data_IF_534804828331
#
_entry.id   IF_534804828331
#
_cell.length_a   1.000
_cell.length_b   1.000
_cell.length_c   1.000
_cell.angle_alpha   90.00
_cell.angle_beta   90.00
_cell.angle_gamma   90.00
#
_symmetry.space_group_name_H-M   'P 1'
#
loop_
_entity.id
_entity.type
_entity.pdbx_description
1 polymer ?
#
# COMPACT_ATOMS: atom_id res chain seq x y z
N UNK A 1 32.97 -33.42 20.48
CA UNK A 1 31.65 -32.83 21.13
C UNK A 1 30.97 -31.61 20.83
N UNK A 2 31.94 -30.98 20.98
CA UNK A 2 30.89 -29.22 20.69
C UNK A 2 30.59 -29.00 19.23
N UNK A 3 30.93 -29.57 18.15
CA UNK A 3 30.60 -29.45 16.94
C UNK A 3 29.22 -30.28 16.66
N UNK A 4 29.52 -31.54 17.26
CA UNK A 4 27.93 -32.49 16.96
C UNK A 4 26.75 -31.84 17.94
N UNK A 5 26.92 -31.19 18.87
CA UNK A 5 26.29 -30.31 20.02
C UNK A 5 25.54 -29.27 18.71
N UNK A 6 26.81 -28.64 18.32
CA UNK A 6 26.03 -27.59 17.42
C UNK A 6 25.08 -27.83 16.33
N UNK A 7 26.00 -29.08 15.27
CA UNK A 7 24.75 -29.60 13.96
C UNK A 7 23.88 -30.19 15.24
N UNK A 8 23.58 -31.05 15.87
CA UNK A 8 21.76 -31.36 16.22
C UNK A 8 21.67 -29.75 16.85
N UNK A 9 21.42 -28.68 17.26
CA UNK A 9 20.83 -27.72 17.37
C UNK A 9 20.44 -27.15 15.59
N UNK A 10 21.23 -27.23 14.74
CA UNK A 10 21.25 -26.78 13.69
C UNK A 10 20.37 -27.45 12.95
N UNK A 11 20.07 -28.72 12.80
CA UNK A 11 19.07 -29.94 12.43
C UNK A 11 18.21 -29.44 13.39
N UNK A 12 17.92 -29.33 14.71
CA UNK A 12 16.75 -29.15 15.45
C UNK A 12 15.98 -27.54 15.30
N UNK A 13 16.35 -26.99 14.77
CA UNK A 13 16.38 -25.31 14.23
C UNK A 13 15.90 -25.15 12.66
N UNK A 14 16.57 -26.26 12.57
CA UNK A 14 15.59 -26.22 10.59
C UNK A 14 14.45 -27.16 11.08
N UNK A 15 14.59 -28.39 11.62
CA UNK A 15 13.15 -28.94 11.63
C UNK A 15 12.14 -28.39 12.20
N UNK A 16 12.54 -27.50 13.10
CA UNK A 16 10.94 -26.47 13.60
C UNK A 16 10.53 -25.72 12.70
N UNK A 17 11.81 -24.96 11.88
CA UNK A 17 11.27 -24.36 10.46
C UNK A 17 11.03 -24.97 9.69
N UNK A 18 10.96 -26.33 9.44
CA UNK A 18 10.23 -26.86 8.46
C UNK A 18 8.69 -27.21 8.70
N UNK A 19 9.02 -27.77 10.28
CA UNK A 19 7.37 -27.94 10.95
C UNK A 19 6.60 -26.92 11.02
N UNK A 20 7.07 -25.81 11.32
CA UNK A 20 6.22 -24.57 11.03
C UNK A 20 5.81 -24.27 9.53
N UNK A 21 6.91 -24.21 8.58
CA UNK A 21 6.32 -24.31 7.32
C UNK A 21 5.51 -25.20 6.39
N UNK A 22 5.27 -26.33 7.23
CA UNK A 22 4.49 -27.70 6.95
C UNK A 22 3.25 -27.53 7.44
N UNK A 23 3.05 -27.11 8.74
CA UNK A 23 2.07 -26.85 9.61
C UNK A 23 0.65 -26.53 9.17
N UNK A 24 0.30 -25.91 7.83
CA UNK A 24 -0.81 -25.38 7.25
C UNK A 24 -1.27 -26.42 5.99
N UNK A 25 -1.53 -27.56 6.39
CA UNK A 25 -1.95 -28.62 5.10
C UNK A 25 -2.81 -29.15 5.63
N UNK A 26 -4.62 -28.51 6.15
CA UNK A 26 -5.47 -28.76 5.85
C UNK A 26 -6.27 -27.82 5.80
N UNK A 27 -7.08 -27.06 4.68
CA UNK A 27 -7.73 -25.90 4.84
C UNK A 27 -8.93 -26.32 5.54
N UNK A 28 -9.08 -25.02 6.76
CA UNK A 28 -10.44 -25.58 7.59
C UNK A 28 -11.32 -25.40 6.71
N UNK A 29 -12.59 -26.07 6.59
CA UNK A 29 -13.72 -25.87 5.81
C UNK A 29 -14.80 -24.78 6.20
N UNK A 30 -14.51 -24.51 7.67
CA UNK A 30 -15.20 -23.59 8.99
C UNK A 30 -14.61 -22.57 8.71
N UNK A 31 -13.58 -22.42 8.54
CA UNK A 31 -12.78 -20.89 8.64
C UNK A 31 -13.15 -19.72 7.37
N UNK A 32 -13.83 -18.97 7.79
CA UNK A 32 -14.80 -17.89 6.25
C UNK A 32 -13.42 -17.72 5.42
N UNK A 33 -12.12 -17.44 5.39
CA UNK A 33 -10.86 -16.82 5.08
C UNK A 33 -10.03 -18.45 4.54
N UNK A 34 -10.15 -18.99 4.81
CA UNK A 34 -10.20 -20.89 3.95
C UNK A 34 -11.28 -20.91 2.40
N UNK A 35 -12.28 -20.94 3.20
CA UNK A 35 -13.09 -21.13 1.99
C UNK A 35 -13.21 -19.52 1.16
N UNK A 36 -12.57 -18.62 1.04
CA UNK A 36 -12.16 -17.31 0.31
C UNK A 36 -10.84 -18.00 -0.56
N UNK A 37 -10.01 -18.34 0.10
CA UNK A 37 -8.48 -18.82 0.05
C UNK A 37 -8.26 -20.08 -0.86
N UNK A 38 -9.94 -20.71 -1.34
CA UNK A 38 -10.32 -21.27 -2.21
C UNK A 38 -10.29 -20.88 -3.86
N UNK A 39 -10.46 -19.54 -3.74
CA UNK A 39 -10.68 -18.98 -4.93
C UNK A 39 -9.47 -18.05 -5.14
N UNK A 40 -8.48 -17.99 -4.77
CA UNK A 40 -7.32 -16.93 -4.44
C UNK A 40 -5.41 -17.52 -4.27
N UNK A 41 -5.63 -19.02 -3.78
CA UNK A 41 -4.95 -19.18 -3.60
C UNK A 41 -3.12 -19.74 -4.83
N UNK A 42 -3.68 -19.55 -6.29
CA UNK A 42 -3.16 -19.06 -6.87
C UNK A 42 -2.43 -17.72 -7.41
N UNK A 43 -3.33 -16.43 -6.65
CA UNK A 43 -2.54 -15.00 -7.42
C UNK A 43 -3.02 -14.37 -5.91
N UNK A 44 -2.57 -15.09 -4.54
CA UNK A 44 -2.29 -14.47 -3.51
C UNK A 44 -0.85 -13.77 -3.92
N UNK A 45 -1.05 -12.21 -2.82
CA UNK A 45 0.48 -11.55 -3.12
C UNK A 45 1.84 -12.23 -1.99
N UNK A 46 3.00 -12.10 -2.66
CA UNK A 46 4.06 -13.19 -1.63
C UNK A 46 4.44 -11.97 -0.75
N UNK A 47 4.06 -11.82 0.00
CA UNK A 47 4.72 -10.71 1.20
C UNK A 47 6.13 -11.33 1.47
N UNK A 48 6.56 -12.45 1.69
CA UNK A 48 7.50 -12.76 2.44
C UNK A 48 8.87 -13.00 1.86
N UNK A 49 8.22 -12.91 0.26
CA UNK A 49 9.76 -12.36 -0.69
C UNK A 49 9.86 -10.43 -0.88
N UNK A 50 8.67 -10.07 -0.93
CA UNK A 50 8.99 -8.77 -1.05
C UNK A 50 9.18 -8.20 -0.01
N UNK A 51 8.63 -8.27 1.47
CA UNK A 51 9.60 -8.07 2.79
C UNK A 51 10.91 -8.24 2.76
N UNK A 52 11.27 -9.08 1.89
CA UNK A 52 12.85 -9.92 2.23
C UNK A 52 13.82 -8.68 1.24
N UNK A 53 13.05 -8.59 0.12
CA UNK A 53 13.74 -7.45 -0.76
C UNK A 53 13.46 -6.53 -0.49
N UNK A 54 12.63 -6.03 -0.04
CA UNK A 54 12.69 -4.25 0.99
C UNK A 54 13.58 -4.38 1.82
N UNK A 55 13.51 -5.19 2.43
CA UNK A 55 14.69 -4.97 3.84
C UNK A 55 15.83 -4.96 3.21
N UNK A 56 16.42 -5.88 2.11
CA UNK A 56 17.76 -6.15 1.78
C UNK A 56 17.95 -4.40 0.97
N UNK A 57 17.29 -3.70 0.91
CA UNK A 57 16.85 -2.07 -0.48
C UNK A 57 17.34 -1.44 0.96
N UNK A 58 16.63 -1.61 1.91
CA UNK A 58 16.60 -0.84 3.07
C UNK A 58 18.13 -0.77 3.98
N UNK A 59 18.39 -1.78 3.78
CA UNK A 59 20.05 -2.25 4.42
C UNK A 59 21.08 -1.52 3.62
N UNK A 60 21.04 -1.42 2.70
CA UNK A 60 22.33 -1.25 1.59
C UNK A 60 22.11 0.92 1.91
N UNK A 61 20.52 1.07 1.77
CA UNK A 61 20.31 2.55 1.67
C UNK A 61 20.87 3.19 3.31
N UNK A 62 20.80 2.10 4.31
CA UNK A 62 21.19 2.86 5.98
C UNK A 62 22.64 2.78 5.82
N UNK A 63 23.16 1.99 5.10
CA UNK A 63 24.90 2.00 5.40
C UNK A 63 25.66 3.42 4.80
N UNK A 64 24.25 4.00 3.99
CA UNK A 64 25.24 5.41 3.59
C UNK A 64 23.97 6.39 4.14
N UNK A 65 24.79 7.21 4.78
CA UNK A 65 23.63 8.29 5.51
C UNK A 65 23.73 9.55 5.05
N UNK A 66 22.91 9.44 3.91
CA UNK A 66 23.49 10.23 2.51
C UNK A 66 22.05 11.69 2.89
N UNK A 67 21.29 11.66 3.60
CA UNK A 67 20.25 12.64 3.81
C UNK A 67 20.72 13.96 4.67
N UNK A 68 21.55 13.53 5.91
CA UNK A 68 22.58 14.21 6.37
C UNK A 68 23.47 14.75 6.17
N UNK A 69 23.92 14.56 5.15
CA UNK A 69 24.95 15.18 4.13
C UNK A 69 24.35 16.01 3.27
N UNK A 70 23.48 16.02 2.78
CA UNK A 70 22.26 16.94 2.06
C UNK A 70 22.12 18.04 2.39
N UNK A 71 22.09 19.51 1.64
CA UNK A 71 21.19 20.52 1.72
C UNK A 71 19.79 20.50 1.60
N UNK A 72 18.71 21.28 2.64
CA UNK A 72 17.15 20.90 2.00
C UNK A 72 17.02 21.20 0.56
N UNK A 73 17.92 22.04 -0.05
CA UNK A 73 17.35 22.27 -1.40
C UNK A 73 17.80 21.36 -2.27
N UNK A 74 19.05 20.67 -1.88
CA UNK A 74 19.36 19.08 -2.72
C UNK A 74 18.18 18.21 -2.23
N UNK A 75 18.18 17.98 -1.03
CA UNK A 75 17.13 17.26 -0.80
C UNK A 75 15.54 17.36 -1.37
N UNK A 76 15.11 18.38 -1.54
CA UNK A 76 13.81 18.90 -2.50
C UNK A 76 13.73 18.52 -3.51
N UNK A 77 15.14 18.64 -4.22
CA UNK A 77 14.87 18.44 -5.82
C UNK A 77 14.61 17.20 -6.25
N UNK A 78 15.76 16.06 -5.06
CA UNK A 78 15.92 14.58 -5.57
C UNK A 78 14.51 14.06 -5.28
N UNK A 79 13.50 14.85 -4.53
CA UNK A 79 12.13 14.23 -4.26
C UNK A 79 11.52 14.72 -5.47
N UNK A 80 11.49 15.92 -5.81
CA UNK A 80 10.88 16.86 -6.85
C UNK A 80 11.20 15.81 -8.23
N UNK A 81 12.07 15.52 -8.40
CA UNK A 81 12.72 14.34 -9.46
C UNK A 81 12.31 13.09 -9.17
N UNK A 82 11.87 12.61 -8.21
CA UNK A 82 11.61 11.27 -8.47
C UNK A 82 10.10 11.40 -8.65
N UNK A 83 9.25 12.63 -8.01
CA UNK A 83 7.50 12.54 -8.48
C UNK A 83 7.67 12.99 -9.96
N UNK A 84 8.75 13.07 -10.74
CA UNK A 84 8.81 13.70 -12.07
C UNK A 84 8.97 12.71 -13.06
N UNK A 85 9.79 11.69 -12.38
CA UNK A 85 9.96 10.33 -13.02
C UNK A 85 8.89 9.48 -12.96
N UNK A 86 8.48 9.43 -11.98
CA UNK A 86 6.85 8.77 -11.34
C UNK A 86 6.06 9.15 -12.49
N UNK A 87 5.73 10.52 -12.68
CA UNK A 87 4.28 10.87 -13.63
C UNK A 87 4.38 10.52 -14.53
N UNK A 88 6.22 10.76 -15.03
CA UNK A 88 6.44 9.97 -16.44
C UNK A 88 5.73 8.56 -16.55
N UNK A 89 6.42 7.96 -15.83
CA UNK A 89 5.99 6.03 -15.63
C UNK A 89 4.48 6.49 -16.23
N UNK A 90 3.54 7.02 -15.19
CA UNK A 90 2.04 6.57 -15.00
C UNK A 90 1.62 7.30 -16.38
N UNK A 91 2.38 8.17 -17.24
CA UNK A 91 1.76 8.67 -18.19
C UNK A 91 2.19 7.88 -19.14
N UNK A 92 3.09 6.81 -19.49
CA UNK A 92 3.46 6.01 -20.24
C UNK A 92 3.01 4.66 -20.30
N UNK A 93 2.81 4.44 -18.83
CA UNK A 93 1.49 2.82 -18.63
C UNK A 93 0.54 3.84 -19.12
N UNK A 94 0.26 4.56 -18.60
CA UNK A 94 -1.45 4.73 -19.14
C UNK A 94 -1.48 4.82 -21.13
N UNK A 95 -0.84 5.32 -21.60
CA UNK A 95 -0.11 5.19 -23.22
C UNK A 95 -0.42 3.72 -23.58
N UNK A 96 0.80 3.08 -23.08
CA UNK A 96 0.63 1.52 -23.00
C UNK A 96 -0.39 1.00 -23.05
N UNK A 97 -1.50 0.86 -21.98
CA UNK A 97 -2.48 0.41 -21.55
C UNK A 97 -3.68 0.84 -23.02
N UNK A 98 -3.79 2.04 -23.08
CA UNK A 98 -4.43 2.41 -24.21
C UNK A 98 -3.99 1.81 -25.70
N UNK A 99 -3.24 1.69 -26.12
CA UNK A 99 -2.86 0.93 -27.15
C UNK A 99 -3.03 -0.37 -26.97
N UNK A 100 -2.58 -1.27 -26.05
CA UNK A 100 -2.38 -2.24 -26.02
C UNK A 100 -3.77 -2.79 -25.91
N UNK A 101 -4.66 -1.73 -25.78
CA UNK A 101 -6.32 -2.28 -25.52
C UNK A 101 -7.02 -1.91 -26.34
N UNK A 102 -6.73 -1.09 -27.52
CA UNK A 102 -7.53 -0.83 -28.86
C UNK A 102 -7.02 -2.05 -29.74
N UNK A 103 -8.77 -2.38 -30.03
CA UNK A 103 -9.06 -3.53 -30.74
C UNK A 103 -8.72 -3.01 -32.81
N UNK A 104 -8.55 -1.66 -32.70
CA UNK A 104 -7.84 -1.48 -34.37
C UNK A 104 -6.74 -1.39 -34.43
N UNK A 105 -5.72 -1.64 -33.64
CA UNK A 105 -4.45 -2.06 -33.43
C UNK A 105 -4.08 -3.34 -34.22
N UNK A 106 -3.40 -3.68 -34.62
CA UNK A 106 -3.38 -5.30 -35.12
C UNK A 106 -2.26 -5.90 -34.79
N UNK A 107 -1.07 -4.76 -34.87
CA UNK A 107 0.34 -5.26 -34.31
C UNK A 107 0.08 -4.69 -33.29
N UNK A 108 0.06 -4.65 -31.66
CA UNK A 108 0.35 -4.11 -30.64
C UNK A 108 1.64 -3.85 -30.43
N UNK A 109 2.74 -5.04 -30.46
CA UNK A 109 3.88 -5.19 -30.17
C UNK A 109 4.64 -4.17 -31.38
N UNK A 110 4.88 -4.46 -32.06
CA UNK A 110 5.37 -3.43 -33.10
C UNK A 110 4.86 -2.03 -32.84
N UNK A 111 3.44 -1.31 -32.23
CA UNK A 111 2.81 -0.37 -32.16
C UNK A 111 3.51 -0.15 -30.48
N UNK A 112 3.62 -0.98 -29.85
CA UNK A 112 4.45 -0.52 -28.64
C UNK A 112 5.66 -0.40 -27.99
N UNK A 113 6.19 -1.03 -29.16
CA UNK A 113 8.05 -1.34 -29.44
C UNK A 113 8.41 0.41 -28.36
N UNK A 114 9.07 1.10 -29.12
CA UNK A 114 9.07 2.21 -28.67
C UNK A 114 8.83 3.12 -27.26
N UNK A 115 7.91 2.50 -27.29
CA UNK A 115 7.09 3.29 -25.52
C UNK A 115 7.63 1.93 -24.35
N UNK A 116 7.33 0.62 -24.70
CA UNK A 116 8.53 -0.04 -23.90
C UNK A 116 9.75 -0.01 -23.95
N UNK A 117 10.58 1.22 -25.13
CA UNK A 117 11.84 1.31 -24.87
C UNK A 117 11.62 2.24 -23.73
N UNK A 118 11.32 3.43 -23.95
CA UNK A 118 10.70 4.39 -23.05
C UNK A 118 10.28 4.43 -21.51
N UNK A 119 9.83 3.15 -21.46
CA UNK A 119 9.08 2.68 -19.99
C UNK A 119 10.41 2.07 -19.11
N UNK A 120 11.18 1.40 -19.79
CA UNK A 120 12.56 0.41 -19.24
C UNK A 120 13.20 1.61 -18.65
N UNK A 121 13.66 2.73 -19.61
CA UNK A 121 14.52 3.97 -19.32
C UNK A 121 13.99 4.53 -17.98
N UNK A 122 12.59 4.84 -18.02
CA UNK A 122 12.24 5.34 -16.87
C UNK A 122 12.06 4.69 -15.91
N UNK A 123 11.86 3.39 -15.68
CA UNK A 123 11.74 2.76 -14.59
C UNK A 123 13.10 2.65 -13.70
N UNK A 124 14.15 2.15 -14.89
CA UNK A 124 15.39 2.22 -14.32
C UNK A 124 15.94 4.07 -13.65
N UNK A 125 15.62 4.36 -14.37
CA UNK A 125 15.83 6.02 -13.69
C UNK A 125 15.06 6.20 -12.44
N UNK A 126 13.71 5.45 -12.04
CA UNK A 126 12.47 5.84 -10.96
C UNK A 126 13.73 4.51 -10.02
N UNK A 127 13.85 3.29 -10.45
CA UNK A 127 14.66 2.30 -9.36
C UNK A 127 16.19 3.26 -8.90
N UNK A 128 16.54 3.82 -9.79
CA UNK A 128 18.17 4.61 -9.35
C UNK A 128 17.82 5.77 -8.04
N UNK A 129 16.69 6.49 -8.51
CA UNK A 129 16.04 7.59 -7.76
C UNK A 129 15.60 7.48 -6.05
N UNK A 130 15.17 6.29 -6.43
CA UNK A 130 14.11 5.73 -5.43
C UNK A 130 14.75 6.07 -4.14
N UNK A 131 15.96 4.99 -3.60
CA UNK A 131 16.16 4.79 -2.23
C UNK A 131 16.64 6.22 -1.90
N UNK A 132 17.18 6.72 -2.53
CA UNK A 132 17.52 8.22 -2.18
C UNK A 132 16.21 9.66 -1.72
N UNK A 133 14.87 9.48 -2.64
CA UNK A 133 14.14 10.05 -2.33
C UNK A 133 13.22 9.21 -0.97
N UNK A 134 13.19 7.84 -1.25
CA UNK A 134 12.69 7.24 0.40
C UNK A 134 13.54 7.60 1.09
N UNK A 135 14.51 7.53 1.03
CA UNK A 135 15.60 8.17 2.47
C UNK A 135 15.21 9.08 3.37
N UNK A 136 15.08 10.43 2.11
CA UNK A 136 15.10 11.85 2.59
C UNK A 136 13.51 12.04 3.20
N UNK A 137 12.34 11.18 2.73
CA UNK A 137 11.21 11.40 3.07
C UNK A 137 11.08 10.38 4.15
N UNK A 138 11.70 9.11 4.68
CA UNK A 138 12.15 9.10 5.73
C UNK A 138 12.68 9.63 6.83
N UNK A 139 13.50 10.30 6.93
CA UNK A 139 14.04 11.30 7.67
C UNK A 139 13.31 12.35 7.92
N UNK A 140 12.88 13.01 7.17
CA UNK A 140 12.01 14.19 7.15
C UNK A 140 10.72 13.89 7.90
N UNK A 141 10.27 12.26 8.22
CA UNK A 141 8.78 12.03 9.04
C UNK A 141 9.51 12.02 10.46
N UNK A 142 10.63 11.40 10.32
CA UNK A 142 11.37 11.11 11.75
C UNK A 142 12.21 11.93 12.00
N UNK A 143 12.00 13.44 11.71
CA UNK A 143 12.20 14.82 12.32
C UNK A 143 11.07 15.03 12.94
N UNK A 144 9.96 15.07 12.32
CA UNK A 144 8.92 15.32 13.25
C UNK A 144 8.38 14.96 13.92
N UNK A 145 8.40 13.20 13.96
CA UNK A 145 8.05 12.35 14.82
C UNK A 145 8.57 12.88 16.20
N UNK A 146 10.24 13.12 15.87
CA UNK A 146 11.13 13.62 17.21
C UNK A 146 10.74 14.67 18.21
N UNK A 147 9.88 15.37 17.13
CA UNK A 147 9.93 16.97 17.78
C UNK A 147 7.99 16.56 18.64
N UNK A 148 7.30 15.96 17.75
CA UNK A 148 5.76 15.90 18.48
C UNK A 148 6.40 14.78 19.76
N UNK A 149 7.16 14.28 20.35
CA UNK A 149 7.80 13.23 21.29
C UNK A 149 7.30 12.31 20.87
N UNK A 150 7.45 11.31 19.41
CA UNK A 150 6.66 9.84 19.03
C UNK A 150 7.83 9.04 19.24
N UNK A 151 9.17 9.10 19.72
CA UNK A 151 10.66 9.03 19.62
C UNK A 151 11.10 8.03 20.78
N UNK A 152 12.06 7.46 20.87
CA UNK A 152 12.64 6.38 21.44
C UNK A 152 13.92 7.47 21.36
N UNK A 153 14.49 7.99 22.69
CA UNK A 153 16.25 8.58 21.96
C UNK A 153 16.02 9.44 21.35
N UNK A 154 15.58 10.13 20.68
CA UNK A 154 15.81 10.63 19.79
C UNK A 154 15.04 10.08 17.72
N UNK A 155 15.02 8.77 17.87
CA UNK A 155 14.95 7.99 16.84
C UNK A 155 13.27 7.10 17.25
N UNK A 156 12.41 7.21 16.10
CA UNK A 156 11.05 6.86 16.37
C UNK A 156 11.68 5.06 16.20
N UNK A 157 10.84 4.32 17.18
CA UNK A 157 10.48 2.86 17.27
C UNK A 157 9.47 2.11 16.67
N UNK A 158 9.39 1.57 15.82
CA UNK A 158 10.24 0.98 14.59
C UNK A 158 10.90 2.86 13.91
N UNK A 159 11.85 1.98 13.05
CA UNK A 159 12.24 3.42 12.48
C UNK A 159 11.24 3.21 10.69
N UNK A 160 11.25 4.53 10.55
CA UNK A 160 10.49 4.38 9.45
C UNK A 160 10.83 4.49 7.91
N UNK A 161 10.61 3.10 7.97
CA UNK A 161 11.15 2.36 6.35
C UNK A 161 9.89 1.86 6.15
N UNK A 162 10.39 2.79 4.63
CA UNK A 162 8.94 2.32 3.68
C UNK A 162 9.74 2.33 2.18
N UNK A 163 8.67 1.18 1.36
CA UNK A 163 9.76 1.05 0.19
C UNK A 163 7.97 0.94 -1.06
N UNK A 164 8.52 2.10 -1.96
CA UNK A 164 6.78 2.64 -2.94
C UNK A 164 7.52 1.31 -4.10
N UNK A 165 6.29 0.81 -4.09
CA UNK A 165 6.08 -0.45 -5.41
C UNK A 165 5.03 -0.27 -5.79
N UNK A 166 4.46 -1.19 -6.95
CA UNK A 166 3.06 -1.53 -7.14
C UNK A 166 2.18 -2.03 -5.66
N UNK A 167 1.27 -1.67 -6.31
CA UNK A 167 0.42 -2.67 -4.65
C UNK A 167 -0.56 -3.62 -4.98
N UNK A 168 -0.13 -5.14 -3.86
CA UNK A 168 -1.27 -5.69 -4.38
C UNK A 168 -3.12 -5.15 -4.30
N UNK A 169 -3.82 -5.74 -4.98
CA UNK A 169 -5.20 -5.66 -4.66
C UNK A 169 -5.70 -5.57 -3.50
N UNK A 170 -6.84 -5.65 -2.79
CA UNK A 170 -7.29 -6.26 -1.75
C UNK A 170 -8.64 -6.87 -1.97
N UNK A 171 -8.72 -8.01 -2.13
CA UNK A 171 -10.27 -8.84 -2.11
C UNK A 171 -10.99 -8.37 -0.67
N UNK A 172 -11.99 -7.63 -1.04
CA UNK A 172 -12.78 -7.37 0.82
C UNK A 172 -14.10 -8.20 0.70
N UNK A 173 -14.30 -8.90 1.75
CA UNK A 173 -15.68 -9.69 1.76
C UNK A 173 -16.50 -9.37 3.14
N UNK A 174 -17.85 -9.16 2.12
CA UNK A 174 -18.83 -8.36 3.79
C UNK A 174 -19.53 -9.74 3.02
N UNK A 175 -20.23 -9.83 4.13
CA UNK A 175 -21.71 -10.39 4.58
C UNK A 175 -22.78 -9.54 4.13
N UNK A 176 -23.99 -10.25 3.51
CA UNK A 176 -25.13 -9.26 2.66
C UNK A 176 -25.72 -9.27 3.96
N UNK A 177 -26.05 -9.60 5.61
CA UNK A 177 -27.09 -9.33 5.76
C UNK A 177 -26.37 -8.15 7.40
N UNK A 178 -25.29 -7.65 7.42
CA UNK A 178 -24.86 -6.69 7.92
C UNK A 178 -23.18 -5.95 6.97
N UNK A 179 -22.53 -4.69 7.71
CA UNK A 179 -21.95 -4.36 6.87
C UNK A 179 -20.64 -5.07 7.75
N UNK A 180 -19.65 -5.61 8.00
CA UNK A 180 -19.02 -6.17 8.10
C UNK A 180 -17.43 -6.66 7.14
N UNK A 181 -16.20 -6.20 7.26
CA UNK A 181 -15.45 -6.47 6.83
C UNK A 181 -14.85 -7.88 7.27
N UNK A 182 -15.25 -9.06 6.95
CA UNK A 182 -15.19 -10.49 7.31
C UNK A 182 -13.41 -10.99 6.93
N UNK A 183 -13.30 -10.72 5.62
CA UNK A 183 -11.89 -11.34 4.63
C UNK A 183 -11.62 -9.82 3.87
N UNK A 184 -10.00 -9.55 4.38
CA UNK A 184 -9.22 -8.94 3.41
C UNK A 184 -8.02 -10.11 3.07
N UNK A 185 -8.28 -10.19 1.69
CA UNK A 185 -6.72 -11.15 1.16
C UNK A 185 -6.23 -10.33 0.16
N UNK A 186 -4.96 -10.04 0.08
CA UNK A 186 -4.13 -9.40 -0.95
C UNK A 186 -4.43 -10.34 -2.31
N UNK A 187 -4.13 -10.12 -2.93
CA UNK A 187 -4.23 -10.78 -4.80
C UNK A 187 -3.59 -9.91 -5.17
N UNK A 188 -3.12 -10.08 -6.68
CA UNK A 188 -1.69 -9.91 -7.32
C UNK A 188 -2.19 -8.72 -7.70
N UNK A 189 -0.70 -7.95 -7.68
CA UNK A 189 -1.01 -6.04 -7.97
C UNK A 189 -1.61 -5.97 -9.70
N UNK A 190 -1.59 -6.84 -10.75
CA UNK A 190 -1.89 -6.72 -11.80
C UNK A 190 -3.00 -7.08 -12.44
N UNK A 191 -4.28 -7.51 -11.68
CA UNK A 191 -5.61 -7.75 -12.20
C UNK A 191 -6.73 -6.57 -13.13
N UNK A 192 -6.96 -7.03 -14.05
CA UNK A 192 -7.35 -6.34 -15.39
C UNK A 192 -8.85 -6.17 -14.77
N UNK A 193 -9.56 -5.30 -15.26
CA UNK A 193 -10.95 -5.32 -14.68
C UNK A 193 -11.97 -6.25 -15.14
N UNK A 194 -12.01 -7.38 -16.21
CA UNK A 194 -12.35 -8.63 -16.36
C UNK A 194 -12.28 -9.49 -15.35
N UNK A 195 -10.77 -9.55 -15.07
CA UNK A 195 -10.28 -10.61 -13.79
C UNK A 195 -11.03 -10.22 -12.57
N UNK A 196 -10.84 -9.25 -12.50
CA UNK A 196 -11.41 -8.72 -10.75
C UNK A 196 -13.08 -8.47 -11.08
N UNK A 197 -13.46 -8.59 -11.89
CA UNK A 197 -15.07 -8.69 -12.22
C UNK A 197 -15.40 -10.44 -11.74
N UNK A 198 -14.72 -11.21 -12.53
CA UNK A 198 -14.78 -12.42 -12.55
C UNK A 198 -14.11 -13.18 -11.53
N UNK A 199 -13.02 -12.65 -10.49
CA UNK A 199 -12.97 -13.04 -9.04
C UNK A 199 -13.85 -12.56 -8.07
N UNK A 200 -14.86 -11.46 -8.29
CA UNK A 200 -15.67 -10.86 -7.21
C UNK A 200 -17.19 -11.69 -7.73
N UNK A 201 -17.44 -11.93 -9.03
CA UNK A 201 -18.31 -12.45 -8.70
C UNK A 201 -18.48 -14.29 -8.83
N UNK A 202 -17.27 -14.99 -8.85
CA UNK A 202 -16.99 -16.70 -8.55
C UNK A 202 -17.04 -16.46 -6.90
N UNK A 203 -17.06 -15.58 -6.23
CA UNK A 203 -16.55 -15.83 -4.69
C UNK A 203 -17.91 -15.62 -4.18
N UNK A 204 -18.66 -14.40 -4.86
CA UNK A 204 -20.11 -13.93 -4.46
C UNK A 204 -20.93 -14.89 -4.55
N UNK A 205 -21.26 -15.39 -5.92
CA UNK A 205 -21.92 -16.15 -6.19
C UNK A 205 -21.33 -17.99 -5.10
N UNK A 206 -20.54 -18.33 -5.45
CA UNK A 206 -19.58 -19.32 -4.34
C UNK A 206 -20.05 -19.48 -3.20
N UNK A 207 -20.00 -18.15 -2.18
CA UNK A 207 -19.95 -18.29 -0.88
C UNK A 207 -21.48 -17.44 -0.21
N UNK A 208 -22.31 -16.89 -1.39
CA UNK A 208 -23.38 -16.13 -0.90
C UNK A 208 -22.96 -14.67 0.00
N UNK A 209 -21.95 -14.00 -0.39
CA UNK A 209 -21.28 -13.02 0.21
C UNK A 209 -21.40 -11.72 -0.44
N UNK A 210 -20.78 -10.59 -0.25
CA UNK A 210 -20.52 -9.34 -0.98
C UNK A 210 -18.86 -9.18 -1.24
N UNK A 211 -18.46 -9.10 -2.63
CA UNK A 211 -17.26 -9.44 -2.54
C UNK A 211 -16.81 -7.90 -3.69
N UNK A 212 -15.78 -7.13 -3.29
CA UNK A 212 -14.82 -6.38 -3.98
C UNK A 212 -13.31 -5.95 -3.91
N UNK A 213 -12.98 -6.49 -5.23
CA UNK A 213 -11.45 -6.35 -5.40
C UNK A 213 -11.62 -4.56 -5.44
N UNK A 214 -10.51 -4.09 -4.80
CA UNK A 214 -9.82 -2.74 -4.89
C UNK A 214 -8.80 -2.13 -4.21
N UNK A 215 -8.14 -1.44 -4.78
CA UNK A 215 -6.36 -0.92 -4.89
C UNK A 215 -6.80 -0.31 -3.42
N UNK A 216 -5.50 -0.58 -2.73
CA UNK A 216 -5.23 -0.13 -1.13
C UNK A 216 -4.16 0.98 -2.09
N UNK A 217 -3.91 2.10 -0.75
CA UNK A 217 -2.91 3.25 -0.63
C UNK A 217 -1.41 2.99 -0.13
N UNK A 218 -1.57 1.81 0.99
CA UNK A 218 -0.46 1.30 1.15
C UNK A 218 -0.62 0.18 2.50
N UNK A 219 0.18 -0.69 2.84
CA UNK A 219 0.49 -1.73 3.57
C UNK A 219 0.85 -1.76 4.76
N UNK A 220 0.55 -1.77 5.82
CA UNK A 220 1.62 -2.20 6.94
C UNK A 220 2.48 -2.96 7.70
N UNK A 221 2.76 -3.52 6.71
CA UNK A 221 4.13 -4.38 6.34
C UNK A 221 5.53 -3.68 7.27
N UNK A 222 6.36 -4.35 7.13
CA UNK A 222 7.71 -4.05 7.99
C UNK A 222 8.96 -4.32 6.62
N UNK A 223 10.09 -3.59 6.40
CA UNK A 223 9.64 -1.58 6.10
C UNK A 223 7.70 -2.27 5.31
N UNK A 224 7.30 -0.61 5.40
CA UNK A 224 6.17 -0.34 4.77
C UNK A 224 6.25 -0.10 3.39
N UNK A 225 4.97 -1.05 2.51
CA UNK A 225 4.87 -0.67 1.32
C UNK A 225 3.46 0.39 1.14
N UNK A 226 4.48 1.23 0.02
CA UNK A 226 3.56 1.99 -0.17
C UNK A 226 3.38 2.76 -1.58
N UNK A 227 2.22 2.75 -2.10
CA UNK A 227 1.52 3.15 -3.59
C UNK A 227 2.79 3.86 -4.47
N UNK A 228 2.96 3.99 -5.33
CA UNK A 228 3.42 4.87 -6.35
C UNK A 228 2.40 5.80 -6.14
N UNK A 229 2.90 7.31 -6.00
CA UNK A 229 2.07 8.56 -6.48
C UNK A 229 2.78 9.86 -6.86
N UNK A 230 2.37 10.41 -7.15
CA UNK A 230 2.73 12.08 -7.82
C UNK A 230 2.41 13.20 -6.93
N UNK A 231 1.79 12.84 -5.91
CA UNK A 231 0.94 13.53 -4.90
C UNK A 231 1.45 13.60 -3.37
N UNK A 232 2.66 14.44 -3.35
CA UNK A 232 3.51 14.22 -2.22
C UNK A 232 2.94 14.41 -1.00
N UNK A 233 1.67 15.91 -0.75
CA UNK A 233 0.97 15.57 0.56
C UNK A 233 0.37 13.94 0.61
N UNK A 234 -0.59 13.53 -0.24
CA UNK A 234 -1.20 12.53 0.14
C UNK A 234 0.22 11.52 0.59
N UNK A 235 1.57 11.16 -0.47
CA UNK A 235 2.16 10.24 0.01
C UNK A 235 2.49 10.50 1.94
N UNK A 236 3.14 11.73 2.15
CA UNK A 236 3.53 12.11 3.46
C UNK A 236 2.29 11.69 4.18
N UNK A 237 1.36 11.46 4.00
CA UNK A 237 0.00 11.10 4.73
C UNK A 237 0.35 9.85 4.78
N UNK A 238 0.25 8.77 3.49
CA UNK A 238 0.55 7.63 3.43
C UNK A 238 1.63 6.70 4.49
N UNK A 239 2.59 7.43 4.17
CA UNK A 239 4.02 6.92 4.65
C UNK A 239 3.94 7.14 6.37
N UNK A 240 3.29 8.10 6.90
CA UNK A 240 2.55 8.27 8.28
C UNK A 240 1.85 7.68 8.90
N UNK A 241 0.64 7.26 7.96
CA UNK A 241 -0.70 6.58 8.38
C UNK A 241 0.16 4.97 8.29
N UNK A 242 0.85 4.13 7.51
CA UNK A 242 1.28 3.14 7.48
C UNK A 242 2.34 2.77 8.97
N UNK A 243 2.99 3.91 9.06
CA UNK A 243 4.03 3.56 9.95
C UNK A 243 3.43 3.95 11.90
N UNK A 244 2.01 4.70 11.34
CA UNK A 244 1.66 4.58 13.15
C UNK A 244 0.76 3.17 13.10
N UNK A 245 0.50 2.48 12.06
CA UNK A 245 0.30 1.13 12.15
C UNK A 245 1.15 0.22 13.01
N UNK A 246 2.31 0.68 12.18
CA UNK A 246 3.86 -0.40 12.68
C UNK A 246 3.87 0.14 14.38
N UNK A 247 3.73 1.45 14.64
CA UNK A 247 3.72 2.06 15.52
C UNK A 247 2.67 0.98 17.07
N UNK A 248 1.97 1.02 16.36
CA UNK A 248 0.80 0.29 17.14
C UNK A 248 0.73 -1.00 17.65
N UNK A 249 1.30 -1.77 16.84
CA UNK A 249 2.00 -3.27 16.32
C UNK A 249 2.48 -3.03 18.07
N UNK A 250 3.32 -2.38 18.87
CA UNK A 250 4.00 -2.14 19.64
C UNK A 250 2.90 -2.28 21.03
N UNK A 251 1.98 -1.64 21.07
CA UNK A 251 0.51 -1.41 21.54
C UNK A 251 -0.55 -2.28 21.33
N UNK A 252 -1.25 -2.12 22.66
CA UNK A 252 -2.84 -3.18 23.12
C UNK A 252 -3.69 -2.70 21.54
N UNK A 253 -3.21 -1.44 21.06
CA UNK A 253 -4.44 -1.17 19.82
C UNK A 253 -4.53 -1.90 19.03
N UNK A 254 -2.80 -1.68 18.45
CA UNK A 254 -2.25 -3.02 17.43
C UNK A 254 -2.00 -4.31 17.44
N UNK A 255 -1.59 -4.54 18.86
CA UNK A 255 -1.77 -6.10 19.05
C UNK A 255 -3.16 -6.83 18.82
N UNK A 256 -4.07 -6.17 19.22
CA UNK A 256 -5.64 -6.70 18.98
C UNK A 256 -6.02 -6.38 17.86
N UNK A 257 -5.48 -5.78 16.39
CA UNK A 257 -6.14 -5.49 15.46
C UNK A 257 -6.92 -6.13 14.81
N UNK A 258 -6.73 -7.23 15.14
CA UNK A 258 -7.79 -8.29 14.33
C UNK A 258 -8.88 -9.13 15.63
N UNK A 259 -8.93 -8.62 16.72
CA UNK A 259 -10.07 -8.99 17.74
C UNK A 259 -11.23 -8.70 17.36
N UNK A 260 -11.86 -7.58 17.12
CA UNK A 260 -12.66 -7.39 16.80
C UNK A 260 -13.20 -6.24 15.61
N UNK A 261 -14.05 -5.90 14.81
CA UNK A 261 -14.43 -4.97 14.43
C UNK A 261 -13.62 -3.55 14.64
N UNK A 262 -14.25 -3.20 16.34
CA UNK A 262 -14.36 -2.06 17.02
C UNK A 262 -13.29 -1.49 16.71
N UNK A 263 -12.29 -2.38 17.07
CA UNK A 263 -11.00 -2.33 17.51
C UNK A 263 -10.23 -2.42 16.38
N UNK A 264 -10.22 -2.73 14.90
CA UNK A 264 -9.88 -2.46 13.69
C UNK A 264 -10.05 -0.78 13.47
N UNK A 265 -11.58 -0.67 13.63
CA UNK A 265 -11.84 0.68 13.13
C UNK A 265 -11.00 1.77 14.15
N UNK A 266 -11.36 1.83 16.12
CA UNK A 266 -10.52 2.48 16.28
C UNK A 266 -8.74 2.44 15.81
N UNK A 267 -8.09 1.39 15.24
CA UNK A 267 -6.63 1.45 14.97
C UNK A 267 -6.59 1.90 13.51
N UNK A 268 -7.49 1.87 12.98
CA UNK A 268 -7.87 2.45 11.27
C UNK A 268 -7.90 3.92 11.75
N UNK A 269 -8.89 4.36 12.28
CA UNK A 269 -9.25 6.19 13.00
C UNK A 269 -8.15 6.69 13.48
N UNK A 270 -6.96 5.69 14.35
CA UNK A 270 -6.14 6.33 14.85
C UNK A 270 -4.49 7.10 13.84
N UNK A 271 -4.66 5.78 12.73
CA UNK A 271 -3.72 6.01 11.60
C UNK A 271 -3.74 6.94 10.61
N UNK A 272 -5.06 6.95 10.67
CA UNK A 272 -5.55 7.87 9.55
C UNK A 272 -5.26 9.73 10.35
N UNK A 273 -6.03 9.79 11.57
CA UNK A 273 -5.86 11.02 12.35
C UNK A 273 -4.30 11.62 12.13
N UNK A 274 -3.68 10.60 12.71
CA UNK A 274 -2.08 10.73 12.75
C UNK A 274 -1.00 10.79 12.17
N UNK A 275 -1.62 10.11 11.16
CA UNK A 275 -0.77 9.64 9.35
C UNK A 275 -1.42 11.43 8.88
N UNK A 276 -2.33 11.83 8.53
CA UNK A 276 -2.48 13.09 8.32
C UNK A 276 -2.09 14.02 9.01
N UNK A 277 -1.87 14.52 10.31
CA UNK A 277 -1.47 15.52 11.14
C UNK A 277 0.31 15.05 10.79
N UNK A 278 0.76 14.04 11.18
CA UNK A 278 2.02 13.83 10.52
C UNK A 278 2.52 14.40 9.32
N UNK A 279 1.77 14.03 8.01
CA UNK A 279 1.71 13.73 6.50
C UNK A 279 2.09 15.71 6.59
N UNK A 280 1.38 16.72 6.99
CA UNK A 280 0.59 18.06 7.22
C UNK A 280 1.52 18.37 7.48
N UNK A 281 2.69 18.21 8.75
CA UNK A 281 3.38 18.76 9.89
C UNK A 281 4.80 18.48 8.96
N UNK A 282 4.85 17.91 8.32
CA UNK A 282 5.95 17.35 7.31
C UNK A 282 5.68 18.30 6.56
N UNK A 283 4.99 18.54 5.44
CA UNK A 283 4.80 19.20 4.48
C UNK A 283 5.06 20.77 5.01
N UNK A 284 3.90 21.60 5.79
CA UNK A 284 4.48 22.81 6.21
C UNK A 284 5.84 23.02 6.71
N UNK A 285 6.77 22.07 7.23
CA UNK A 285 8.28 22.23 7.85
C UNK A 285 9.09 22.20 6.75
N UNK A 286 8.59 21.19 5.10
CA UNK A 286 9.80 21.04 4.69
C UNK A 286 9.61 21.30 3.11
N UNK A 287 8.10 21.41 2.84
CA UNK A 287 7.65 21.61 1.68
C UNK A 287 6.57 23.46 1.24
N UNK A 288 6.72 24.28 2.43
CA UNK A 288 5.66 24.80 2.65
C UNK A 288 4.87 25.35 1.45
N UNK A 289 5.99 25.91 0.42
CA UNK A 289 5.43 26.06 -1.22
C UNK A 289 4.02 25.45 -1.60
N UNK A 290 4.11 24.28 -0.94
CA UNK A 290 2.93 23.43 -1.42
C UNK A 290 1.47 23.10 -0.88
N UNK A 291 1.75 23.99 0.81
CA UNK A 291 0.74 24.31 1.81
C UNK A 291 -0.59 24.69 1.13
N UNK A 292 -0.40 25.56 0.15
CA UNK A 292 -1.85 26.20 -0.64
C UNK A 292 -2.19 25.43 -1.43
N UNK A 293 -1.51 24.26 -1.82
CA UNK A 293 -2.98 23.44 -2.49
C UNK A 293 -3.51 22.53 -1.43
N UNK A 294 -5.37 22.64 -1.35
CA UNK A 294 -6.56 22.24 -1.12
C UNK A 294 -5.49 20.52 -1.07
N UNK A 295 -5.32 20.17 0.42
CA UNK A 295 -5.29 18.57 0.81
C UNK A 295 -6.26 17.84 0.14
N UNK A 296 -6.50 16.74 -0.49
CA UNK A 296 -7.94 16.07 -0.68
C UNK A 296 -8.57 15.01 0.49
N UNK A 297 -9.72 15.66 0.38
CA UNK A 297 -10.55 15.19 0.90
C UNK A 297 -10.96 13.84 1.92
N UNK A 298 -10.75 13.88 3.01
CA UNK A 298 -10.37 12.43 3.86
C UNK A 298 -11.27 11.39 4.05
N UNK A 299 -10.86 10.03 3.46
CA UNK A 299 -11.45 9.10 3.98
C UNK A 299 -10.87 7.48 3.50
N UNK A 300 -10.07 6.66 3.94
CA UNK A 300 -9.26 5.72 3.76
C UNK A 300 -7.97 6.15 3.04
N UNK A 301 -6.70 5.46 3.09
CA UNK A 301 -5.54 5.42 2.64
C UNK A 301 -6.07 4.32 1.38
N UNK A 302 -6.71 5.26 0.58
CA UNK A 302 -7.14 4.55 -1.02
C UNK A 302 -6.45 5.54 -1.54
N UNK A 303 -5.47 4.28 -2.78
CA UNK A 303 -5.08 5.38 -4.06
C UNK A 303 -6.31 6.14 -4.80
N UNK A 304 -6.05 7.54 -4.37
CA UNK A 304 -7.05 8.40 -5.72
C UNK A 304 -6.96 7.73 -7.16
N UNK A 305 -8.33 7.24 -7.47
CA UNK A 305 -8.36 6.73 -8.42
C UNK A 305 -8.65 7.32 -9.54
N UNK A 306 -7.68 7.56 -10.53
CA UNK A 306 -7.00 8.17 -12.06
C UNK A 306 -8.30 7.75 -13.02
N UNK A 307 -9.24 8.28 -12.60
CA UNK A 307 -10.05 7.71 -13.63
C UNK A 307 -9.65 8.69 -14.86
N UNK A 308 -9.97 7.98 -16.48
CA UNK A 308 -9.86 8.75 -17.32
C UNK A 308 -11.03 9.63 -17.15
N UNK A 309 -10.36 11.47 -17.41
CA UNK A 309 -11.37 12.49 -17.44
C UNK A 309 -12.30 11.84 -18.59
N UNK A 310 -13.11 11.55 -18.57
CA UNK A 310 -13.70 11.45 -20.01
C UNK A 310 -14.18 13.08 -20.49
N UNK A 311 -13.50 13.63 -20.83
CA UNK A 311 -13.32 15.38 -21.32
C UNK A 311 -14.79 15.37 -22.17
N UNK A 312 -15.10 16.60 -21.45
CA UNK A 312 -16.89 17.02 -22.30
C UNK A 312 -17.75 17.02 -20.94
N UNK A 313 -18.05 16.10 -19.78
CA UNK A 313 -18.88 15.88 -18.71
C UNK A 313 -18.71 17.06 -17.59
N UNK A 314 -18.79 18.48 -17.80
CA UNK A 314 -19.09 18.91 -16.37
C UNK A 314 -20.27 18.33 -15.17
N UNK A 315 -19.12 17.45 -14.46
CA UNK A 315 -19.37 17.03 -13.21
C UNK A 315 -19.81 18.09 -11.87
N UNK A 316 -20.82 18.32 -11.47
CA UNK A 316 -20.73 19.17 -10.50
C UNK A 316 -19.39 18.43 -9.31
N UNK A 317 -19.18 19.37 -8.57
CA UNK A 317 -17.78 19.16 -7.77
C UNK A 317 -18.73 17.70 -6.61
N UNK A 318 -17.90 16.73 -6.98
CA UNK A 318 -18.18 15.32 -5.74
C UNK A 318 -17.84 15.60 -4.63
N UNK A 319 -18.60 15.90 -3.92
CA UNK A 319 -17.84 16.03 -2.52
C UNK A 319 -18.23 14.61 -1.44
N UNK A 320 -17.05 13.97 -1.26
CA UNK A 320 -16.92 12.37 -0.94
C UNK A 320 -17.49 12.32 0.52
N UNK A 321 -17.69 12.82 1.39
CA UNK A 321 -18.02 12.78 2.57
C UNK A 321 -19.83 12.79 2.38
N UNK A 322 -20.32 13.38 1.22
CA UNK A 322 -21.81 13.67 1.07
C UNK A 322 -22.05 12.64 0.62
N UNK A 323 -21.06 11.77 -0.60
CA UNK A 323 -21.79 10.53 -1.15
C UNK A 323 -21.45 9.45 -0.28
N UNK A 324 -20.78 9.27 0.58
CA UNK A 324 -20.10 8.67 1.26
C UNK A 324 -21.60 8.38 2.66
N UNK A 325 -22.01 9.55 2.91
CA UNK A 325 -23.03 9.75 3.79
C UNK A 325 -24.11 9.03 3.03
N UNK A 326 -24.49 9.37 1.91
CA UNK A 326 -25.89 8.80 1.52
C UNK A 326 -25.78 7.31 0.68
N UNK A 327 -25.04 7.00 0.46
CA UNK A 327 -24.40 5.29 0.49
C UNK A 327 -24.63 4.36 1.41
N UNK A 328 -23.90 5.41 2.97
CA UNK A 328 -24.62 4.10 4.01
C UNK A 328 -26.03 4.51 4.09
N UNK A 329 -26.47 5.41 4.39
CA UNK A 329 -28.03 5.78 4.32
C UNK A 329 -28.36 4.80 3.58
N UNK A 330 -28.25 4.61 2.26
CA UNK A 330 -29.22 3.57 1.15
C UNK A 330 -28.68 2.32 1.46
N UNK A 331 -27.20 1.58 2.00
CA UNK A 331 -27.04 0.61 2.44
C UNK A 331 -27.77 0.19 3.96
N UNK A 332 -27.68 0.83 4.61
CA UNK A 332 -28.43 0.75 5.69
C UNK A 332 -30.18 0.33 5.78
N UNK A 333 -30.56 1.09 4.58
CA UNK A 333 -32.07 0.94 4.06
C UNK A 333 -32.30 -0.18 3.42
N UNK A 334 -31.44 -0.89 2.51
CA UNK A 334 -31.34 -2.09 1.89
C UNK A 334 -31.12 -3.44 3.05
N UNK A 335 -30.37 -3.30 4.03
CA UNK A 335 -30.07 -4.18 4.81
C UNK A 335 -31.58 -4.23 6.00
N UNK A 336 -32.10 -3.58 5.62
CA UNK A 336 -33.29 -3.56 6.62
C UNK A 336 -34.54 -4.06 5.74
N UNK A 337 -34.66 -4.49 4.52
CA UNK A 337 -35.44 -5.57 3.76
C UNK A 337 -35.65 -7.20 3.48
#
# INVERSE_FOLDING_TARGET
MIQRILRGLEITVLLIILAALTGYSNPSLTNPIEKVRAYTRNIEFDYVEWMANAAAIKLEAASVDLPGTLSLEEQKQIVTEYIRVTQSVFEKENQFIQIYSDPSVTDKDSATAELRGELKDLYKRQSDLAPLAEAILQDQVSQVLAEIGLTAGGQPVPNVWYHSTPLPMALIISPRDHIEQTVNISVNTYLTLDEQVDLENKVTQGLDVSSLVVQVGGVGVYPTMVARTTNLPWLLSTISHEWIHNYLTLRPLGMLYGESPELRTMNETTASIAGDEIGQMVLEKFYPELTSASLPDLNLVSLPSSRPDPGTLVRPPFDFRVEMHKTRVNADALLAE
#
